data_IF_720942263183
#
_entry.id   IF_720942263183
#
_cell.length_a   1.000
_cell.length_b   1.000
_cell.length_c   1.000
_cell.angle_alpha   90.00
_cell.angle_beta   90.00
_cell.angle_gamma   90.00
#
_symmetry.space_group_name_H-M   'P 1'
#
loop_
_entity.id
_entity.type
_entity.pdbx_description
1 polymer ?
#
# COMPACT_ATOMS: atom_id res chain seq x y z
N UNK A 1 -53.25 14.35 -13.92
CA UNK A 1 -52.90 13.24 -12.87
C UNK A 1 -52.98 11.91 -13.12
N UNK A 2 -51.62 11.58 -13.64
CA UNK A 2 -51.63 9.65 -13.84
C UNK A 2 -50.49 9.01 -12.82
N UNK A 3 -50.77 8.43 -12.12
CA UNK A 3 -50.65 7.80 -11.38
C UNK A 3 -49.72 6.92 -11.87
N UNK A 4 -48.34 6.87 -11.25
CA UNK A 4 -47.15 5.71 -11.85
C UNK A 4 -47.75 4.48 -10.95
N UNK A 5 -47.75 3.22 -11.59
CA UNK A 5 -48.01 2.16 -11.20
C UNK A 5 -46.87 1.59 -9.92
N UNK A 6 -46.67 1.45 -8.61
CA UNK A 6 -46.29 0.94 -7.27
C UNK A 6 -45.46 -0.24 -8.06
N UNK A 7 -44.28 -0.87 -8.07
CA UNK A 7 -43.65 -1.50 -8.40
C UNK A 7 -43.76 -3.00 -7.34
N UNK A 8 -44.75 -3.83 -8.42
CA UNK A 8 -45.07 -4.75 -7.66
C UNK A 8 -43.76 -5.99 -7.11
N UNK A 9 -44.06 -6.06 -5.79
CA UNK A 9 -42.92 -7.02 -5.48
C UNK A 9 -42.78 -8.31 -6.11
N UNK A 10 -42.47 -8.33 -7.08
CA UNK A 10 -42.47 -10.09 -7.79
C UNK A 10 -41.92 -11.17 -6.74
N UNK A 11 -42.75 -12.22 -6.14
CA UNK A 11 -42.84 -13.03 -5.38
C UNK A 11 -41.27 -13.94 -6.04
N UNK A 12 -40.25 -14.22 -5.28
CA UNK A 12 -39.61 -15.05 -5.83
C UNK A 12 -40.20 -16.04 -5.93
N UNK A 13 -39.49 -16.97 -7.13
CA UNK A 13 -40.24 -18.26 -7.00
C UNK A 13 -39.68 -19.59 -6.40
N UNK A 14 -40.08 -20.55 -6.36
CA UNK A 14 -39.78 -21.86 -5.19
C UNK A 14 -38.40 -21.88 -5.19
N UNK A 15 -38.06 -22.35 -6.78
CA UNK A 15 -36.68 -22.42 -6.83
C UNK A 15 -35.62 -21.80 -6.30
N UNK A 16 -35.93 -20.47 -6.20
CA UNK A 16 -34.90 -19.81 -5.80
C UNK A 16 -34.34 -19.62 -4.16
N UNK A 17 -35.92 -20.37 -3.69
CA UNK A 17 -35.20 -20.46 -2.18
C UNK A 17 -35.12 -21.90 -2.27
N UNK A 18 -35.13 -23.23 -3.14
CA UNK A 18 -33.96 -24.53 -3.12
C UNK A 18 -32.71 -24.16 -3.54
N UNK A 19 -32.93 -22.66 -4.62
CA UNK A 19 -31.29 -22.70 -4.88
C UNK A 19 -30.42 -21.86 -3.35
N UNK A 20 -31.10 -21.10 -2.45
CA UNK A 20 -30.36 -20.60 -1.72
C UNK A 20 -30.15 -22.07 -0.30
N UNK A 21 -31.45 -22.72 -0.36
CA UNK A 21 -30.86 -23.78 0.46
C UNK A 21 -29.37 -24.28 0.01
N UNK A 22 -29.73 -24.98 -1.25
CA UNK A 22 -28.55 -25.86 -1.84
C UNK A 22 -26.87 -24.98 -1.72
N UNK A 23 -26.98 -23.55 -1.94
CA UNK A 23 -25.67 -22.92 -1.45
C UNK A 23 -25.19 -23.11 -0.35
N UNK A 24 -26.03 -22.76 0.84
CA UNK A 24 -25.90 -22.92 2.32
C UNK A 24 -25.25 -24.11 2.49
N UNK A 25 -26.38 -25.43 2.19
CA UNK A 25 -25.48 -26.75 2.20
C UNK A 25 -24.17 -27.11 1.51
N UNK A 26 -23.94 -26.39 0.41
CA UNK A 26 -22.59 -26.11 -0.14
C UNK A 26 -21.49 -25.57 1.03
N UNK A 27 -21.73 -24.41 1.06
CA UNK A 27 -21.33 -23.63 2.41
C UNK A 27 -20.67 -24.82 3.19
N UNK A 28 -21.82 -24.73 3.98
CA UNK A 28 -21.35 -25.88 5.10
C UNK A 28 -20.48 -26.81 4.90
N UNK A 29 -20.89 -27.64 3.85
CA UNK A 29 -20.00 -28.76 3.41
C UNK A 29 -18.51 -28.33 2.96
N UNK A 30 -18.35 -27.52 2.57
CA UNK A 30 -17.15 -26.65 2.29
C UNK A 30 -16.36 -26.76 3.40
N UNK A 31 -16.86 -25.71 4.29
CA UNK A 31 -17.19 -25.53 5.78
C UNK A 31 -16.24 -26.63 6.88
N UNK A 32 -17.25 -28.00 6.85
CA UNK A 32 -17.18 -29.24 7.12
C UNK A 32 -15.98 -29.64 6.88
N UNK A 33 -15.62 -29.46 5.56
CA UNK A 33 -14.76 -30.40 5.01
C UNK A 33 -13.19 -29.93 4.92
N UNK A 34 -13.23 -28.71 5.42
CA UNK A 34 -11.87 -27.66 5.54
C UNK A 34 -11.66 -27.88 7.08
N UNK A 35 -12.55 -28.00 8.11
CA UNK A 35 -12.40 -28.32 9.11
C UNK A 35 -11.91 -29.48 9.71
N UNK A 36 -12.65 -30.71 9.10
CA UNK A 36 -12.24 -32.02 8.60
C UNK A 36 -10.89 -31.96 8.32
N UNK A 37 -10.40 -32.08 7.25
CA UNK A 37 -8.92 -31.53 6.54
C UNK A 37 -7.92 -30.85 7.40
N UNK A 38 -8.31 -30.04 8.25
CA UNK A 38 -7.34 -29.18 9.68
C UNK A 38 -7.24 -30.24 10.63
N UNK A 39 -8.09 -31.31 10.83
CA UNK A 39 -7.79 -32.22 11.80
C UNK A 39 -7.02 -33.00 11.61
N UNK A 40 -6.73 -33.75 10.31
CA UNK A 40 -6.30 -34.69 9.73
C UNK A 40 -4.50 -34.38 9.47
N UNK A 41 -3.83 -32.91 9.81
CA UNK A 41 -2.70 -32.56 9.84
C UNK A 41 -2.15 -32.76 10.94
N UNK A 42 -0.84 -33.00 10.69
CA UNK A 42 -0.41 -33.35 12.25
C UNK A 42 0.49 -31.36 12.34
N UNK A 43 -0.29 -31.02 13.23
CA UNK A 43 -0.16 -28.98 13.17
C UNK A 43 -0.38 -28.60 14.26
N UNK A 44 0.29 -27.82 15.09
CA UNK A 44 -0.05 -27.80 16.54
C UNK A 44 -0.41 -26.43 15.80
N UNK A 45 -1.65 -25.83 16.10
CA UNK A 45 -2.10 -24.30 15.91
C UNK A 45 -1.84 -23.87 17.51
N UNK A 46 -1.36 -22.37 17.10
CA UNK A 46 -1.02 -21.45 17.81
C UNK A 46 -1.19 -19.89 17.45
N UNK A 47 -2.69 -20.03 17.67
CA UNK A 47 -3.08 -18.66 17.14
C UNK A 47 -3.30 -17.73 17.91
N UNK A 48 -2.82 -17.68 19.54
CA UNK A 48 -2.57 -16.63 20.77
C UNK A 48 -1.34 -16.22 20.63
N UNK A 49 -0.17 -16.32 19.86
CA UNK A 49 0.86 -15.74 18.87
C UNK A 49 0.66 -14.66 18.24
N UNK A 50 -0.46 -14.82 17.41
CA UNK A 50 -0.85 -13.97 16.13
C UNK A 50 -0.83 -12.55 16.99
N UNK A 51 -1.55 -12.19 17.89
CA UNK A 51 -1.54 -10.58 18.52
C UNK A 51 -0.22 -9.62 18.94
N UNK A 52 0.96 -10.66 18.73
CA UNK A 52 2.08 -9.78 18.94
C UNK A 52 3.00 -9.33 17.63
N UNK A 53 1.77 -9.57 16.48
CA UNK A 53 2.80 -9.30 15.01
C UNK A 53 1.72 -7.70 14.90
N UNK A 54 0.57 -8.00 15.76
CA UNK A 54 0.06 -6.56 15.70
C UNK A 54 0.55 -5.48 16.15
N UNK A 55 0.72 -6.02 17.11
CA UNK A 55 0.92 -4.75 18.18
C UNK A 55 1.93 -5.42 19.28
N UNK A 56 2.97 -5.09 19.85
CA UNK A 56 4.23 -5.63 20.96
C UNK A 56 4.48 -4.44 21.77
N UNK A 57 4.83 -4.67 22.94
CA UNK A 57 5.59 -4.15 23.96
C UNK A 57 7.00 -4.19 23.61
N UNK A 58 7.99 -3.07 22.94
CA UNK A 58 9.51 -2.96 22.98
C UNK A 58 9.55 -2.43 24.31
N UNK A 59 10.95 -2.55 24.77
CA UNK A 59 11.44 -2.58 25.72
C UNK A 59 12.29 -1.65 25.05
N UNK A 60 12.33 -0.17 25.64
CA UNK A 60 13.61 0.78 25.59
C UNK A 60 14.50 0.42 26.69
N UNK A 61 15.56 0.97 26.40
CA UNK A 61 17.06 0.33 27.98
C UNK A 61 17.12 1.92 27.67
N UNK A 62 17.25 2.61 28.38
CA UNK A 62 18.09 3.93 28.93
C UNK A 62 19.36 3.72 29.36
N UNK A 63 20.63 3.43 28.36
CA UNK A 63 21.83 2.93 29.20
C UNK A 63 22.74 4.11 29.40
N UNK A 64 23.53 4.08 30.65
CA UNK A 64 23.90 4.91 31.43
C UNK A 64 25.35 5.27 30.10
N UNK A 65 25.84 6.08 29.78
CA UNK A 65 27.18 6.95 28.95
C UNK A 65 28.49 6.81 29.58
N UNK A 66 28.70 7.55 30.82
CA UNK A 66 29.64 7.96 31.77
C UNK A 66 29.53 6.68 32.83
N UNK A 67 30.81 6.19 33.18
CA UNK A 67 31.28 5.78 34.63
C UNK A 67 30.89 6.77 35.56
N UNK A 68 29.88 5.82 36.73
CA UNK A 68 30.09 7.01 38.08
C UNK A 68 28.83 6.80 38.93
N UNK A 69 28.86 7.18 40.07
CA UNK A 69 27.24 6.91 41.07
C UNK A 69 26.44 7.72 40.59
N UNK A 70 25.21 7.27 40.88
CA UNK A 70 24.04 7.61 40.87
C UNK A 70 23.47 8.75 42.33
N UNK A 71 23.55 10.30 41.49
CA UNK A 71 23.33 11.24 42.87
C UNK A 71 22.19 11.56 43.41
N UNK A 72 21.39 11.62 42.14
CA UNK A 72 19.54 12.11 42.47
C UNK A 72 18.77 10.97 41.40
N UNK A 73 17.72 10.45 41.44
CA UNK A 73 16.49 10.60 40.92
C UNK A 73 15.55 10.91 41.14
N UNK A 74 15.10 12.29 40.45
CA UNK A 74 14.15 13.10 40.45
C UNK A 74 13.14 12.70 39.46
N UNK A 75 11.64 12.01 40.12
CA UNK A 75 10.77 12.16 39.43
C UNK A 75 9.72 13.78 38.93
N UNK A 76 9.42 13.61 37.65
CA UNK A 76 8.64 14.89 37.60
C UNK A 76 7.49 14.50 36.82
N UNK A 77 6.49 14.27 37.59
CA UNK A 77 5.35 13.73 36.78
C UNK A 77 5.39 12.16 36.02
N UNK A 78 5.13 12.67 34.65
CA UNK A 78 5.60 11.03 33.61
C UNK A 78 7.34 11.05 33.04
N UNK A 79 7.81 11.69 33.68
CA UNK A 79 9.52 11.87 33.33
C UNK A 79 10.29 11.49 34.58
N UNK A 80 10.96 10.66 34.68
CA UNK A 80 12.50 10.10 35.64
C UNK A 80 13.74 11.01 35.04
N UNK A 81 14.15 11.79 35.70
CA UNK A 81 15.85 12.52 35.69
C UNK A 81 17.13 11.44 36.00
N UNK A 82 17.47 10.63 36.23
CA UNK A 82 18.47 10.11 37.25
C UNK A 82 19.99 11.09 36.80
N UNK A 83 20.63 11.45 38.04
CA UNK A 83 21.83 12.77 37.78
C UNK A 83 23.05 11.31 38.12
N UNK A 84 23.65 11.08 37.15
CA UNK A 84 25.40 10.11 37.45
C UNK A 84 26.35 11.38 37.26
N UNK A 85 26.80 10.82 38.61
CA UNK A 85 28.10 11.80 38.69
C UNK A 85 29.13 10.76 38.52
N UNK A 86 30.26 11.46 37.67
CA UNK A 86 31.62 10.50 37.50
C UNK A 86 32.85 11.46 37.43
N UNK A 87 33.78 11.20 37.14
CA UNK A 87 35.15 11.87 37.27
C UNK A 87 35.35 12.79 35.54
N UNK A 88 33.86 12.55 34.58
CA UNK A 88 34.28 12.85 33.31
C UNK A 88 32.99 14.09 33.56
N UNK A 89 32.68 14.27 34.60
CA UNK A 89 31.19 15.16 34.61
C UNK A 89 29.99 14.61 34.87
N UNK A 90 29.03 15.43 35.40
CA UNK A 90 27.61 14.77 35.80
C UNK A 90 26.78 15.08 34.67
N UNK A 91 26.41 13.94 34.36
CA UNK A 91 25.60 13.56 32.96
C UNK A 91 24.17 13.45 33.43
N UNK A 92 22.84 14.14 32.99
CA UNK A 92 21.36 13.93 33.42
C UNK A 92 20.75 13.38 31.82
N UNK A 93 20.08 11.72 32.37
CA UNK A 93 19.48 11.03 31.98
C UNK A 93 17.66 11.03 31.95
N UNK A 94 17.22 12.24 31.05
CA UNK A 94 15.68 12.21 31.38
C UNK A 94 14.81 10.59 30.54
N UNK A 95 14.26 9.93 30.85
CA UNK A 95 13.41 9.13 30.01
C UNK A 95 12.08 9.15 31.18
N UNK A 96 10.88 8.59 29.90
CA UNK A 96 9.80 8.26 30.72
C UNK A 96 9.58 6.94 31.43
N UNK A 97 8.67 7.86 32.53
CA UNK A 97 8.62 6.82 33.72
C UNK A 97 8.30 5.36 33.39
N UNK A 98 9.30 4.44 33.75
CA UNK A 98 9.72 2.91 33.24
C UNK A 98 10.40 2.55 34.62
N UNK A 99 9.85 1.03 34.53
CA UNK A 99 10.98 0.50 35.40
C UNK A 99 12.51 0.88 35.73
N UNK A 100 12.26 1.66 37.23
CA UNK A 100 14.31 2.37 37.10
C UNK A 100 14.76 0.90 37.50
N UNK A 101 16.27 0.87 36.93
CA UNK A 101 16.76 -0.67 37.60
C UNK A 101 17.89 -0.24 38.24
N UNK A 102 17.84 1.02 38.88
CA UNK A 102 19.14 1.69 39.89
C UNK A 102 18.59 2.36 41.04
N UNK A 103 19.54 2.37 42.16
CA UNK A 103 19.13 3.13 43.44
C UNK A 103 19.92 4.42 43.43
N UNK A 104 19.45 5.05 44.16
CA UNK A 104 20.57 6.33 44.87
C UNK A 104 21.89 5.66 45.47
N UNK A 105 23.02 5.82 45.03
CA UNK A 105 24.21 5.75 45.44
C UNK A 105 25.02 4.36 44.73
N UNK A 106 24.53 3.75 43.85
CA UNK A 106 24.60 2.71 43.21
C UNK A 106 25.59 2.72 42.26
N UNK A 107 26.80 2.28 41.80
CA UNK A 107 28.18 2.43 40.91
C UNK A 107 27.37 1.90 39.80
N UNK A 108 27.72 2.83 38.29
CA UNK A 108 27.10 2.16 37.52
C UNK A 108 28.44 2.30 36.14
N UNK A 109 28.94 1.39 35.00
CA UNK A 109 29.40 1.80 34.25
C UNK A 109 28.76 2.05 33.16
N UNK A 110 29.67 2.42 32.18
CA UNK A 110 29.15 2.70 30.71
C UNK A 110 28.12 1.42 29.73
N UNK A 111 27.04 2.12 29.54
CA UNK A 111 26.49 0.39 29.46
C UNK A 111 25.12 0.06 29.83
N UNK A 112 25.40 0.31 31.18
CA UNK A 112 24.39 -0.09 32.32
C UNK A 112 23.33 0.75 31.74
N UNK A 113 22.11 -0.65 32.36
CA UNK A 113 20.59 0.23 31.51
C UNK A 113 20.18 0.93 33.55
N UNK A 114 19.67 2.25 32.92
CA UNK A 114 19.12 2.57 33.98
C UNK A 114 17.45 2.59 34.02
N UNK A 115 17.21 2.71 33.28
CA UNK A 115 15.60 2.55 32.84
C UNK A 115 14.95 1.97 31.86
N UNK A 116 13.99 1.17 32.16
CA UNK A 116 12.96 0.45 30.84
C UNK A 116 11.60 1.02 30.91
N UNK A 117 11.62 1.55 29.59
CA UNK A 117 10.43 1.80 29.69
C UNK A 117 9.60 1.07 28.36
N UNK A 118 8.45 0.78 28.65
CA UNK A 118 7.72 -0.33 27.40
C UNK A 118 6.44 0.78 26.31
N UNK A 119 6.56 0.71 25.86
CA UNK A 119 6.31 1.61 24.23
C UNK A 119 5.65 0.89 23.39
N UNK A 120 4.41 0.95 23.23
CA UNK A 120 3.81 0.31 21.99
C UNK A 120 4.32 0.74 20.51
N UNK A 121 4.46 -0.84 20.24
CA UNK A 121 4.75 -0.12 18.67
C UNK A 121 4.01 -1.34 17.91
N UNK A 122 3.87 -0.61 16.60
CA UNK A 122 3.16 -1.58 15.87
C UNK A 122 3.84 -2.47 15.31
N UNK A 123 3.40 -3.64 15.05
CA UNK A 123 4.16 -4.81 14.91
C UNK A 123 4.40 -5.21 12.97
N UNK A 124 5.22 -5.81 12.72
CA UNK A 124 5.62 -6.28 11.75
C UNK A 124 4.09 -6.52 10.57
N UNK A 125 3.16 -6.83 10.96
CA UNK A 125 2.13 -6.90 10.13
C UNK A 125 1.56 -5.94 9.63
N UNK A 126 1.42 -4.66 10.72
CA UNK A 126 0.70 -3.94 10.37
C UNK A 126 1.45 -3.16 9.67
N UNK A 127 3.18 -2.72 10.06
CA UNK A 127 4.07 -2.26 9.08
C UNK A 127 3.66 -2.52 7.94
N UNK A 128 3.83 -3.86 7.53
CA UNK A 128 3.54 -4.51 5.95
C UNK A 128 2.32 -3.74 5.61
N UNK A 129 1.06 -4.17 5.95
CA UNK A 129 -0.30 -2.97 5.58
C UNK A 129 0.05 -1.34 5.44
N UNK A 130 0.74 -1.18 5.90
CA UNK A 130 0.69 0.46 5.87
C UNK A 130 1.57 0.41 4.89
N UNK A 131 2.85 -0.55 4.63
CA UNK A 131 3.79 -0.15 3.37
C UNK A 131 2.61 -0.41 1.95
N UNK A 132 1.91 -1.84 2.06
CA UNK A 132 1.49 -1.78 0.89
C UNK A 132 -0.06 -0.76 0.62
N UNK A 133 -0.66 -0.17 1.08
CA UNK A 133 -1.11 0.80 0.82
C UNK A 133 -0.21 2.37 0.36
N UNK A 134 0.66 2.85 1.18
CA UNK A 134 1.76 3.69 0.65
C UNK A 134 2.01 3.33 -0.55
N UNK A 135 2.67 2.46 -0.80
CA UNK A 135 3.29 2.02 -2.32
C UNK A 135 1.83 1.66 -3.30
N UNK A 136 0.70 1.45 -3.10
CA UNK A 136 -0.37 1.47 -4.11
C UNK A 136 -1.30 2.67 -3.88
N UNK A 137 -0.96 3.89 -2.53
CA UNK A 137 -1.08 5.11 -3.00
C UNK A 137 -0.74 5.91 -4.24
N UNK A 138 1.08 5.73 -4.13
CA UNK A 138 1.68 6.83 -4.73
C UNK A 138 1.76 6.25 -6.07
N UNK A 139 1.94 4.90 -6.44
CA UNK A 139 1.49 4.32 -7.66
C UNK A 139 0.75 4.26 -8.38
N UNK A 140 -0.96 4.47 -7.61
CA UNK A 140 -2.31 5.06 -8.54
C UNK A 140 -1.95 6.59 -9.19
N UNK A 141 -1.30 6.98 -7.95
CA UNK A 141 -1.45 9.07 -8.55
C UNK A 141 -0.34 8.75 -9.66
N UNK A 142 1.12 8.02 -9.45
CA UNK A 142 1.34 7.86 -10.95
C UNK A 142 1.08 7.10 -12.08
N UNK A 143 0.40 6.31 -11.67
CA UNK A 143 -0.51 5.16 -13.06
C UNK A 143 -1.91 6.22 -13.93
N UNK A 144 -2.22 7.06 -12.76
CA UNK A 144 -3.68 8.02 -13.55
C UNK A 144 -2.79 8.90 -14.27
N UNK A 145 -1.81 9.76 -13.89
CA UNK A 145 -0.89 10.48 -14.42
C UNK A 145 -0.16 10.25 -16.01
N UNK A 146 0.09 8.76 -15.83
CA UNK A 146 1.01 8.30 -17.18
C UNK A 146 -0.25 8.00 -17.89
N UNK A 147 -1.42 7.15 -17.06
CA UNK A 147 -2.29 6.56 -18.00
C UNK A 147 -3.28 7.97 -18.52
N UNK A 148 -3.60 9.04 -17.84
CA UNK A 148 -4.35 9.75 -18.84
C UNK A 148 -3.64 10.51 -20.11
N UNK A 149 -2.59 10.85 -19.79
CA UNK A 149 -1.32 11.28 -20.89
C UNK A 149 -1.47 10.04 -22.22
N UNK A 150 -1.02 9.26 -21.39
CA UNK A 150 -1.10 7.90 -22.72
C UNK A 150 -2.10 7.33 -23.34
N UNK A 151 -3.14 7.83 -22.97
CA UNK A 151 -5.09 7.14 -23.37
C UNK A 151 -5.12 8.19 -24.15
N UNK A 152 -4.98 9.82 -23.75
CA UNK A 152 -5.22 10.83 -24.86
C UNK A 152 -4.30 11.15 -26.35
N UNK A 153 -3.23 10.74 -25.93
CA UNK A 153 -1.84 10.46 -27.03
C UNK A 153 -2.49 9.23 -27.97
N UNK A 154 -3.12 8.38 -27.30
CA UNK A 154 -4.02 7.07 -28.31
C UNK A 154 -5.01 7.62 -29.19
N UNK A 155 -5.44 8.57 -29.02
CA UNK A 155 -6.47 9.11 -29.60
C UNK A 155 -5.98 10.29 -30.50
N UNK A 156 -5.03 10.71 -30.56
CA UNK A 156 -4.53 11.42 -31.28
C UNK A 156 -4.04 11.63 -32.92
N UNK A 157 -4.65 12.06 -33.27
CA UNK A 157 -4.34 12.07 -34.95
C UNK A 157 -2.89 11.87 -35.69
N UNK A 158 -2.02 12.64 -34.80
CA UNK A 158 -0.73 12.41 -35.04
C UNK A 158 -0.53 10.94 -34.84
N UNK A 159 0.47 10.37 -35.77
CA UNK A 159 0.74 8.96 -35.69
C UNK A 159 1.99 8.62 -34.61
N UNK A 160 2.89 9.29 -34.44
CA UNK A 160 3.96 9.31 -33.65
C UNK A 160 3.62 9.17 -32.11
N UNK A 161 2.69 9.70 -31.63
CA UNK A 161 1.88 9.43 -30.32
C UNK A 161 1.32 8.53 -30.51
N UNK A 162 0.08 8.66 -30.88
CA UNK A 162 -0.89 7.44 -31.82
C UNK A 162 0.06 5.98 -31.42
N UNK A 163 1.08 5.64 -32.36
CA UNK A 163 1.82 4.45 -32.41
C UNK A 163 2.67 4.43 -31.16
N UNK A 164 3.59 5.70 -30.56
CA UNK A 164 4.29 5.56 -29.25
C UNK A 164 3.14 4.72 -28.35
N UNK A 165 1.89 5.37 -27.78
CA UNK A 165 1.35 5.28 -26.96
C UNK A 165 0.15 3.43 -26.93
N UNK A 166 0.10 3.30 -28.35
CA UNK A 166 0.14 1.72 -28.40
C UNK A 166 0.61 0.74 -28.35
N UNK A 167 1.95 1.15 -28.62
CA UNK A 167 3.31 0.04 -28.39
C UNK A 167 3.52 -0.31 -26.92
N UNK A 168 3.52 1.27 -26.24
CA UNK A 168 3.28 1.00 -25.09
C UNK A 168 2.73 0.31 -23.83
N UNK A 169 1.57 0.47 -24.35
CA UNK A 169 0.12 -0.35 -23.53
C UNK A 169 0.39 -1.69 -24.17
N UNK A 170 0.41 -1.80 -25.39
CA UNK A 170 0.11 -3.50 -25.75
C UNK A 170 1.32 -4.20 -24.78
N UNK A 171 3.03 -3.70 -24.92
CA UNK A 171 3.88 -4.35 -24.32
C UNK A 171 3.16 -4.20 -22.93
N UNK A 172 3.04 -3.45 -22.05
CA UNK A 172 2.67 -3.46 -20.48
C UNK A 172 1.77 -4.72 -20.43
N UNK A 173 0.51 -4.42 -21.19
CA UNK A 173 -0.12 -5.21 -20.82
C UNK A 173 -0.09 -6.53 -21.42
N UNK A 174 0.58 -6.78 -22.16
CA UNK A 174 0.89 -8.20 -22.60
C UNK A 174 2.04 -8.87 -22.20
N UNK A 175 2.43 -8.61 -21.03
CA UNK A 175 3.56 -9.22 -19.88
C UNK A 175 3.85 -8.98 -18.91
N UNK A 176 3.93 -9.80 -18.04
CA UNK A 176 3.82 -10.64 -16.53
C UNK A 176 4.05 -9.20 -16.16
N UNK A 177 3.40 -8.71 -14.80
CA UNK A 177 3.61 -7.84 -13.54
C UNK A 177 5.06 -7.95 -13.49
N UNK A 178 5.10 -9.54 -12.89
CA UNK A 178 6.16 -9.82 -12.18
C UNK A 178 7.76 -9.47 -13.16
N UNK A 179 7.41 -9.66 -14.19
CA UNK A 179 8.57 -9.81 -15.14
C UNK A 179 9.17 -8.09 -15.43
N UNK A 180 7.64 -7.53 -15.34
CA UNK A 180 8.30 -5.61 -15.55
C UNK A 180 8.94 -5.63 -14.12
N UNK A 181 8.39 -5.62 -12.36
CA UNK A 181 9.20 -5.20 -11.77
C UNK A 181 10.35 -6.21 -11.66
N UNK A 182 11.06 -6.94 -12.01
CA UNK A 182 12.39 -7.23 -12.67
C UNK A 182 12.84 -6.48 -13.23
N UNK A 183 12.79 -5.91 -14.40
CA UNK A 183 13.03 -5.25 -15.37
C UNK A 183 13.67 -3.97 -14.47
N UNK A 184 12.50 -3.38 -13.89
CA UNK A 184 12.88 -2.06 -13.34
C UNK A 184 13.38 -2.28 -11.91
N UNK A 185 13.44 -2.86 -11.35
CA UNK A 185 14.66 -3.43 -10.55
C UNK A 185 16.09 -3.59 -10.65
N UNK A 186 16.52 -4.42 -12.07
CA UNK A 186 17.12 -5.11 -11.85
C UNK A 186 18.32 -4.55 -13.61
N UNK A 187 17.32 -4.05 -14.07
CA UNK A 187 17.60 -3.30 -15.24
C UNK A 187 18.19 -1.93 -15.23
N UNK A 188 16.87 -1.48 -15.02
CA UNK A 188 16.47 -0.05 -14.62
C UNK A 188 17.17 0.26 -13.47
N UNK A 189 17.01 -0.17 -11.90
CA UNK A 189 17.63 0.11 -11.05
C UNK A 189 19.14 0.11 -11.12
N UNK A 190 19.68 -0.97 -11.39
CA UNK A 190 20.89 -1.39 -11.34
C UNK A 190 21.69 -0.04 -12.31
N UNK A 191 21.21 0.33 -13.55
CA UNK A 191 21.66 1.43 -14.43
C UNK A 191 21.55 2.34 -14.14
N UNK A 192 20.84 2.74 -13.34
CA UNK A 192 20.38 4.32 -12.82
C UNK A 192 21.36 4.74 -11.78
N UNK A 193 21.11 3.49 -10.99
CA UNK A 193 22.38 3.70 -10.02
C UNK A 193 24.08 3.45 -10.15
N UNK A 194 24.36 2.92 -11.43
CA UNK A 194 25.58 3.25 -12.01
C UNK A 194 25.76 4.34 -12.61
N UNK A 195 24.82 4.97 -13.18
CA UNK A 195 25.28 6.28 -13.72
C UNK A 195 24.99 7.36 -12.69
N UNK A 196 24.09 7.21 -11.60
CA UNK A 196 24.01 8.23 -10.45
C UNK A 196 25.91 8.18 -9.73
N UNK A 197 26.54 6.78 -9.32
CA UNK A 197 27.60 6.60 -9.11
C UNK A 197 28.47 6.95 -10.00
N UNK A 198 28.57 7.12 -11.03
CA UNK A 198 29.94 7.29 -12.14
C UNK A 198 29.96 9.16 -11.86
N UNK A 199 28.87 9.60 -11.66
CA UNK A 199 28.58 10.98 -12.29
C UNK A 199 28.98 11.59 -11.17
N UNK A 200 30.58 12.26 -10.67
CA UNK A 200 30.89 12.74 -9.68
C UNK A 200 30.44 14.04 -9.33
N UNK A 201 29.70 14.73 -10.36
CA UNK A 201 28.91 16.31 -10.38
C UNK A 201 27.66 15.99 -9.83
N UNK A 202 27.15 15.17 -10.48
CA UNK A 202 25.35 14.87 -10.12
C UNK A 202 25.54 14.39 -8.63
N UNK A 203 26.57 13.48 -8.08
CA UNK A 203 26.86 12.90 -7.08
C UNK A 203 27.11 13.57 -5.46
N UNK A 204 27.79 14.52 -6.00
CA UNK A 204 28.45 15.66 -5.25
C UNK A 204 26.86 16.97 -4.93
N UNK A 205 26.04 17.11 -6.17
CA UNK A 205 24.64 18.21 -6.30
C UNK A 205 23.83 17.16 -5.17
N UNK A 206 23.62 15.88 -5.46
CA UNK A 206 22.55 15.25 -4.44
C UNK A 206 23.15 15.21 -3.34
N UNK A 207 24.36 15.06 -2.72
CA UNK A 207 25.03 14.97 -1.59
C UNK A 207 24.89 16.45 -0.74
N UNK A 208 25.00 17.24 -1.94
CA UNK A 208 24.76 19.26 -1.24
C UNK A 208 23.16 19.24 -0.89
N UNK A 209 22.31 18.73 -1.59
CA UNK A 209 20.87 18.94 -1.54
C UNK A 209 20.43 18.33 -0.44
N UNK A 210 20.34 16.97 -0.24
CA UNK A 210 20.08 16.14 0.68
C UNK A 210 20.88 16.15 2.05
N UNK A 211 22.27 16.75 2.44
CA UNK A 211 23.06 16.45 3.51
C UNK A 211 23.60 15.52 3.61
N UNK A 212 23.89 14.78 2.69
CA UNK A 212 24.59 13.33 2.97
C UNK A 212 26.05 12.92 2.57
N UNK A 213 26.67 12.48 3.59
CA UNK A 213 27.96 12.03 3.42
C UNK A 213 28.24 10.65 2.66
N UNK A 214 27.00 9.90 2.64
CA UNK A 214 26.76 8.70 1.83
C UNK A 214 26.75 8.78 0.38
N UNK A 215 26.92 7.91 -0.18
CA UNK A 215 26.64 7.74 -1.70
C UNK A 215 25.18 7.43 -1.55
N UNK A 216 24.52 8.37 -2.53
CA UNK A 216 22.93 8.17 -3.01
C UNK A 216 23.00 7.63 -4.07
N UNK A 217 21.78 6.76 -3.22
CA UNK A 217 21.41 5.24 -3.95
C UNK A 217 19.90 5.50 -3.97
N UNK A 218 19.23 5.21 -5.11
CA UNK A 218 17.70 5.24 -5.36
C UNK A 218 17.22 3.72 -4.75
N UNK A 219 16.35 3.91 -3.21
CA UNK A 219 15.99 3.11 -2.45
C UNK A 219 15.10 1.66 -3.92
N UNK A 220 15.10 0.70 -3.50
CA UNK A 220 14.30 -0.54 -4.07
C UNK A 220 12.57 -0.42 -4.41
N UNK A 221 12.16 0.41 -3.43
CA UNK A 221 11.03 1.04 -3.08
C UNK A 221 10.69 1.93 -4.22
N UNK A 222 11.47 2.85 -4.78
CA UNK A 222 11.03 3.57 -5.75
C UNK A 222 10.72 3.01 -7.14
N UNK A 223 11.76 1.80 -7.16
CA UNK A 223 11.70 0.95 -8.53
C UNK A 223 10.23 0.22 -8.81
N UNK A 224 10.14 -0.51 -7.36
CA UNK A 224 8.69 -1.18 -7.48
C UNK A 224 7.37 -0.27 -7.53
N UNK A 225 7.50 0.76 -7.19
CA UNK A 225 6.45 2.41 -7.11
C UNK A 225 6.61 2.43 -8.51
N UNK A 226 7.36 2.73 -9.39
CA UNK A 226 7.58 3.07 -11.24
C UNK A 226 7.21 1.57 -11.35
N UNK A 227 7.04 0.22 -11.62
CA UNK A 227 6.88 -1.02 -11.94
C UNK A 227 5.43 -0.77 -11.86
N UNK A 228 4.47 -0.99 -10.34
CA UNK A 228 3.34 -0.90 -10.56
C UNK A 228 3.21 0.50 -11.15
N UNK A 229 3.48 1.58 -11.53
CA UNK A 229 2.17 2.71 -12.30
C UNK A 229 2.68 2.75 -13.62
N UNK A 230 3.78 2.63 -13.91
CA UNK A 230 4.07 2.07 -15.90
C UNK A 230 3.24 0.67 -15.76
N UNK A 231 2.77 -0.23 -15.00
CA UNK A 231 1.75 -1.39 -15.18
C UNK A 231 0.48 -0.67 -15.26
N UNK A 232 -0.06 -0.14 -14.03
CA UNK A 232 -1.38 0.59 -13.85
C UNK A 232 -1.53 1.52 -14.99
N UNK A 233 -0.83 2.83 -15.57
CA UNK A 233 -0.94 3.58 -16.10
C UNK A 233 -1.19 3.28 -17.69
N UNK A 234 -1.03 1.62 -17.96
CA UNK A 234 -1.56 1.26 -19.30
C UNK A 234 -2.53 0.72 -19.51
N UNK A 235 -3.44 0.13 -18.08
CA UNK A 235 -4.99 0.15 -17.80
C UNK A 235 -5.45 1.33 -18.27
N UNK A 236 -5.63 2.34 -17.56
CA UNK A 236 -6.17 3.66 -16.79
C UNK A 236 -6.04 4.15 -18.18
N UNK A 237 -4.77 3.76 -19.16
CA UNK A 237 -4.69 4.71 -20.43
C UNK A 237 -6.17 4.20 -21.07
N UNK A 238 -6.75 2.42 -21.46
CA UNK A 238 -7.40 2.48 -21.93
C UNK A 238 -8.97 2.45 -21.27
N UNK A 239 -8.86 2.40 -20.14
CA UNK A 239 -10.14 3.27 -19.18
C UNK A 239 -10.26 4.96 -20.33
N UNK A 240 -9.51 5.33 -20.09
CA UNK A 240 -9.33 7.47 -20.29
C UNK A 240 -10.02 6.87 -21.89
N UNK A 241 -9.32 6.00 -22.97
CA UNK A 241 -9.54 5.70 -24.36
C UNK A 241 -11.04 5.16 -23.87
N UNK A 242 -11.81 4.13 -23.71
CA UNK A 242 -13.12 3.46 -23.27
C UNK A 242 -14.06 4.81 -23.01
N UNK A 243 -13.36 5.70 -22.17
CA UNK A 243 -14.10 6.35 -21.24
C UNK A 243 -14.89 7.52 -22.52
N UNK A 244 -13.61 7.84 -23.20
CA UNK A 244 -13.84 9.28 -24.37
C UNK A 244 -14.93 8.28 -25.42
N UNK A 245 -14.42 7.29 -25.99
CA UNK A 245 -15.01 6.54 -27.15
C UNK A 245 -16.38 5.91 -26.92
N UNK A 246 -16.78 5.81 -25.23
CA UNK A 246 -18.47 5.31 -25.08
C UNK A 246 -19.24 6.63 -25.43
N UNK A 247 -18.67 8.30 -25.13
CA UNK A 247 -19.48 9.38 -25.87
C UNK A 247 -20.47 9.45 -26.95
N UNK A 248 -21.69 9.27 -26.84
CA UNK A 248 -22.90 9.36 -28.12
C UNK A 248 -21.76 10.49 -29.12
N UNK A 249 -22.07 9.70 -30.21
CA UNK A 249 -21.29 10.97 -31.66
C UNK A 249 -22.17 12.35 -31.56
N UNK A 250 -23.34 12.09 -31.42
CA UNK A 250 -24.25 13.12 -31.06
C UNK A 250 -23.22 14.54 -30.31
N UNK A 251 -23.03 14.08 -29.59
CA UNK A 251 -22.18 15.25 -28.37
C UNK A 251 -21.12 15.78 -29.55
N UNK A 252 -20.53 15.25 -30.16
CA UNK A 252 -19.27 15.87 -31.16
C UNK A 252 -20.33 16.93 -32.06
N UNK A 253 -21.25 16.10 -32.76
CA UNK A 253 -21.87 16.69 -33.86
C UNK A 253 -22.54 18.06 -33.58
N UNK A 254 -23.64 18.03 -32.10
CA UNK A 254 -23.77 18.93 -31.84
C UNK A 254 -22.88 20.25 -31.53
N UNK A 255 -21.74 20.38 -30.44
CA UNK A 255 -20.85 20.74 -29.93
C UNK A 255 -20.31 21.60 -31.65
N UNK A 256 -19.97 20.80 -32.39
CA UNK A 256 -19.29 21.22 -34.08
C UNK A 256 -20.69 21.89 -34.87
N UNK A 257 -21.77 21.86 -34.58
CA UNK A 257 -22.69 22.53 -35.25
C UNK A 257 -23.13 24.15 -34.28
N UNK A 258 -22.34 23.97 -33.04
CA UNK A 258 -22.41 25.38 -32.57
C UNK A 258 -21.28 26.02 -32.67
N UNK A 259 -20.26 25.81 -33.49
CA UNK A 259 -19.11 26.34 -33.87
C UNK A 259 -18.10 26.28 -33.16
N UNK A 260 -18.00 24.87 -32.27
CA UNK A 260 -16.94 24.98 -31.17
C UNK A 260 -15.96 24.04 -31.91
N UNK A 261 -14.42 24.46 -32.12
CA UNK A 261 -13.17 23.65 -32.53
C UNK A 261 -12.91 22.30 -31.71
N UNK A 262 -11.95 21.55 -32.63
CA UNK A 262 -12.43 19.78 -31.51
C UNK A 262 -11.42 20.72 -30.16
N UNK A 263 -10.96 20.94 -29.89
CA UNK A 263 -10.44 21.24 -28.79
C UNK A 263 -11.60 21.78 -27.75
N UNK A 264 -11.82 22.89 -28.23
CA UNK A 264 -13.41 23.40 -27.49
C UNK A 264 -14.32 21.82 -27.45
N UNK A 265 -14.73 21.31 -27.70
CA UNK A 265 -15.21 20.00 -27.82
C UNK A 265 -14.51 19.35 -27.04
N UNK A 266 -13.58 18.80 -26.85
CA UNK A 266 -13.20 17.96 -26.29
C UNK A 266 -13.06 18.33 -24.75
N UNK A 267 -12.56 19.81 -24.54
CA UNK A 267 -12.64 20.41 -22.92
C UNK A 267 -13.83 20.42 -22.02
N UNK A 268 -14.64 21.27 -23.21
CA UNK A 268 -16.27 21.45 -22.56
C UNK A 268 -17.49 20.47 -22.53
N UNK A 269 -17.08 19.80 -23.60
CA UNK A 269 -18.22 18.82 -24.02
C UNK A 269 -17.69 16.71 -23.45
N UNK A 270 -16.38 16.87 -24.13
CA UNK A 270 -16.43 15.52 -24.10
C UNK A 270 -15.64 14.75 -23.05
N UNK A 271 -14.41 15.11 -22.20
CA UNK A 271 -13.66 15.58 -21.35
C UNK A 271 -14.21 15.08 -19.88
N UNK A 272 -15.44 15.98 -19.83
CA UNK A 272 -16.19 16.13 -18.15
C UNK A 272 -17.00 14.88 -18.13
N UNK A 273 -17.48 14.45 -19.44
CA UNK A 273 -18.45 13.56 -19.45
C UNK A 273 -17.74 11.92 -19.33
N UNK A 274 -16.42 12.00 -20.23
CA UNK A 274 -15.57 11.01 -20.40
C UNK A 274 -15.06 10.64 -18.47
N UNK A 275 -14.75 11.71 -17.94
CA UNK A 275 -13.98 11.68 -16.32
C UNK A 275 -14.91 10.80 -15.68
N UNK A 276 -16.38 11.04 -16.27
CA UNK A 276 -17.59 10.69 -15.00
C UNK A 276 -17.71 9.18 -15.01
N UNK A 277 -17.10 8.39 -16.51
CA UNK A 277 -17.61 7.34 -16.58
C UNK A 277 -15.76 6.73 -16.66
N UNK A 278 -15.10 6.82 -16.24
CA UNK A 278 -13.61 6.60 -15.97
C UNK A 278 -13.64 6.19 -14.45
N UNK A 279 -14.21 6.95 -13.53
CA UNK A 279 -13.79 7.15 -12.38
C UNK A 279 -14.23 5.56 -11.32
N UNK A 280 -15.77 4.92 -12.21
CA UNK A 280 -15.60 3.84 -11.54
C UNK A 280 -14.79 2.45 -11.96
N UNK A 281 -14.65 2.75 -13.06
CA UNK A 281 -13.12 1.34 -13.51
C UNK A 281 -12.03 1.54 -12.77
N UNK A 282 -11.49 3.18 -12.18
CA UNK A 282 -10.51 3.69 -12.20
C UNK A 282 -10.11 2.47 -10.21
N UNK A 283 -11.52 2.98 -9.50
CA UNK A 283 -11.81 2.26 -8.06
C UNK A 283 -11.79 0.87 -8.24
N UNK A 284 -11.62 0.20 -9.30
CA UNK A 284 -11.26 -1.31 -9.11
C UNK A 284 -10.29 -1.34 -9.74
N UNK A 285 -9.51 -0.62 -10.32
CA UNK A 285 -7.69 -0.75 -10.23
C UNK A 285 -7.30 -0.42 -9.11
N UNK A 286 -7.59 0.45 -8.40
CA UNK A 286 -6.70 0.48 -7.09
C UNK A 286 -6.87 -0.74 -6.55
N UNK A 287 -8.02 -1.30 -5.84
CA UNK A 287 -8.34 -2.48 -5.36
C UNK A 287 -7.32 -3.09 -5.94
N UNK A 288 -7.22 -3.63 -7.60
CA UNK A 288 -6.22 -4.47 -8.10
C UNK A 288 -4.97 -4.19 -7.68
N UNK A 289 -4.58 -3.23 -7.27
CA UNK A 289 -3.55 -2.39 -7.24
C UNK A 289 -2.29 -3.11 -6.06
N UNK A 290 -3.80 -2.99 -4.90
CA UNK A 290 -3.48 -3.42 -3.68
C UNK A 290 -2.49 -4.87 -3.68
N UNK A 291 -3.65 -5.40 -4.77
CA UNK A 291 -2.88 -6.77 -4.91
C UNK A 291 -2.02 -7.32 -5.07
N UNK A 292 -1.47 -6.44 -6.34
CA UNK A 292 -0.89 -6.42 -7.17
C UNK A 292 0.64 -6.35 -6.52
N UNK A 293 0.90 -4.94 -6.11
CA UNK A 293 1.92 -4.90 -4.82
C UNK A 293 2.43 -6.05 -3.85
N UNK A 294 1.87 -6.92 -3.98
CA UNK A 294 2.11 -8.35 -3.06
C UNK A 294 3.07 -8.61 -3.94
N UNK A 295 3.25 -8.67 -5.28
CA UNK A 295 4.25 -9.38 -5.89
C UNK A 295 6.39 -8.40 -5.48
N UNK A 296 5.77 -7.16 -5.09
CA UNK A 296 7.27 -6.04 -4.46
C UNK A 296 8.00 -6.69 -3.65
N UNK A 297 7.40 -8.11 -2.76
CA UNK A 297 8.36 -8.80 -1.78
C UNK A 297 9.69 -9.18 -2.22
N UNK A 298 9.12 -9.81 -3.38
CA UNK A 298 10.62 -10.03 -4.19
C UNK A 298 11.76 -9.53 -4.42
N UNK A 299 11.18 -8.02 -4.31
CA UNK A 299 12.41 -7.27 -4.57
C UNK A 299 13.09 -6.69 -3.15
N UNK A 300 12.08 -7.41 -1.62
CA UNK A 300 12.83 -6.86 -0.55
C UNK A 300 12.16 -5.65 0.30
N UNK A 301 10.73 -5.22 -0.76
CA UNK A 301 10.35 -4.65 -0.01
C UNK A 301 9.11 -5.09 0.64
N UNK A 302 8.95 -4.93 2.09
CA UNK A 302 8.53 -5.14 3.24
C UNK A 302 6.95 -4.89 3.18
N UNK A 303 6.31 -5.30 2.17
CA UNK A 303 4.68 -5.21 2.37
C UNK A 303 4.67 -6.30 3.11
N UNK A 304 2.76 -6.22 2.78
CA UNK A 304 2.18 -7.10 3.56
C UNK A 304 2.26 -8.52 3.43
N UNK A 305 2.76 -9.28 2.22
CA UNK A 305 2.70 -10.40 1.94
C UNK A 305 4.24 -10.86 2.65
N UNK A 306 5.25 -10.51 2.09
CA UNK A 306 6.59 -10.17 2.64
C UNK A 306 6.78 -10.49 4.35
N UNK A 307 6.04 -9.16 4.85
CA UNK A 307 6.02 -9.44 6.31
C UNK A 307 6.19 -10.58 6.60
N UNK A 308 4.57 -11.17 5.97
CA UNK A 308 3.77 -12.64 6.55
C UNK A 308 4.76 -13.58 6.23
N UNK A 309 5.46 -13.80 5.03
CA UNK A 309 6.60 -14.42 4.85
C UNK A 309 7.79 -14.32 5.75
N UNK A 310 8.14 -13.37 6.55
CA UNK A 310 9.41 -13.11 7.21
C UNK A 310 9.36 -13.80 8.63
N UNK A 311 7.87 -13.62 8.96
CA UNK A 311 7.17 -14.23 9.86
C UNK A 311 7.04 -15.85 10.10
N UNK A 312 6.20 -16.13 9.11
CA UNK A 312 6.10 -17.37 8.75
C UNK A 312 7.74 -18.35 8.90
N UNK A 313 8.74 -17.73 8.14
CA UNK A 313 10.28 -18.15 8.38
C UNK A 313 11.01 -18.60 9.76
N UNK A 314 10.65 -17.44 10.51
CA UNK A 314 11.19 -17.41 11.84
C UNK A 314 10.21 -18.37 13.17
N UNK A 315 8.79 -18.07 12.84
CA UNK A 315 7.91 -18.84 13.72
C UNK A 315 7.78 -19.96 13.56
N UNK A 316 7.86 -20.27 12.66
CA UNK A 316 7.30 -21.79 11.38
C UNK A 316 5.73 -21.68 11.91
N UNK A 317 5.12 -20.80 11.45
CA UNK A 317 3.44 -21.01 11.68
C UNK A 317 2.78 -20.59 10.49
N UNK A 318 2.97 -21.76 9.02
CA UNK A 318 2.69 -21.40 8.11
C UNK A 318 1.02 -20.95 7.66
N UNK A 319 0.18 -21.93 8.60
CA UNK A 319 -1.13 -22.48 8.08
C UNK A 319 -2.02 -20.53 9.40
N UNK A 320 -1.34 -20.59 10.12
CA UNK A 320 -2.44 -19.12 10.98
C UNK A 320 -1.78 -17.73 10.29
N UNK A 321 -0.19 -17.50 9.51
CA UNK A 321 0.36 -16.49 9.13
C UNK A 321 -0.25 -16.22 7.81
N UNK A 322 -0.51 -17.21 6.94
CA UNK A 322 -1.07 -17.04 5.76
C UNK A 322 -3.04 -16.71 5.57
N UNK A 323 -3.29 -17.90 6.74
CA UNK A 323 -4.98 -17.19 6.59
C UNK A 323 -4.92 -16.05 7.27
N UNK A 324 -3.84 -15.09 8.42
CA UNK A 324 -4.26 -13.71 8.88
C UNK A 324 -3.96 -12.53 7.43
N UNK A 325 -2.55 -13.43 6.54
CA UNK A 325 -2.55 -12.12 5.57
C UNK A 325 -3.42 -12.41 4.65
N UNK A 326 -4.17 -13.74 4.56
CA UNK A 326 -5.50 -13.55 3.40
C UNK A 326 -6.48 -12.27 3.95
N UNK A 327 -6.96 -12.39 5.22
CA UNK A 327 -7.84 -12.22 6.09
C UNK A 327 -7.35 -10.39 5.77
N UNK A 328 -6.04 -10.05 5.97
CA UNK A 328 -6.34 -9.10 6.26
C UNK A 328 -5.72 -7.96 4.42
N UNK A 329 -5.64 -8.44 3.69
CA UNK A 329 -5.81 -8.33 2.22
C UNK A 329 -7.31 -8.55 1.98
N UNK A 330 -8.53 -9.27 1.98
CA UNK A 330 -9.52 -9.18 2.71
C UNK A 330 -9.96 -7.56 2.93
N UNK A 331 -9.86 -7.37 3.87
CA UNK A 331 -9.93 -6.41 5.09
C UNK A 331 -9.49 -5.22 4.68
N UNK A 332 -8.69 -5.13 3.66
CA UNK A 332 -8.18 -3.94 2.88
C UNK A 332 -8.83 -3.73 2.11
N UNK A 333 -9.11 -4.50 0.85
CA UNK A 333 -9.80 -4.52 -0.48
C UNK A 333 -10.93 -4.22 -0.27
N UNK A 334 -11.73 -5.21 0.88
CA UNK A 334 -13.30 -4.74 1.42
C UNK A 334 -14.05 -3.46 1.98
N UNK A 335 -13.02 -3.12 2.63
CA UNK A 335 -13.21 -1.42 3.34
C UNK A 335 -12.68 -0.55 2.54
N UNK A 336 -11.51 -0.27 1.23
CA UNK A 336 -12.11 0.19 0.24
C UNK A 336 -12.92 0.13 -0.52
N UNK A 337 -13.48 -1.04 -1.24
CA UNK A 337 -14.29 -1.31 -2.10
C UNK A 337 -15.87 -0.40 -1.46
N UNK A 338 -15.95 -0.29 -0.36
CA UNK A 338 -16.84 -0.15 0.69
C UNK A 338 -17.46 1.29 0.40
N UNK A 339 -15.68 1.90 0.82
CA UNK A 339 -15.64 3.53 0.75
C UNK A 339 -15.66 4.10 -0.80
N UNK A 340 -15.31 3.26 -1.81
CA UNK A 340 -15.19 3.53 -2.95
C UNK A 340 -16.88 3.54 -3.41
N UNK A 341 -17.73 2.56 -3.28
CA UNK A 341 -18.87 2.21 -3.67
C UNK A 341 -19.66 3.09 -3.09
N UNK A 342 -19.51 4.12 -1.47
CA UNK A 342 -20.28 4.92 -0.96
C UNK A 342 -19.77 6.43 -1.73
N UNK A 343 -18.79 6.55 -2.23
CA UNK A 343 -18.10 7.54 -3.00
C UNK A 343 -18.95 7.67 -4.75
N UNK A 344 -18.86 6.43 -5.12
CA UNK A 344 -19.40 6.52 -6.12
C UNK A 344 -20.97 6.63 -6.21
N UNK A 345 -21.49 6.24 -5.73
CA UNK A 345 -23.40 6.17 -5.42
C UNK A 345 -23.67 7.48 -5.32
N UNK A 346 -22.25 9.14 -4.68
CA UNK A 346 -22.85 9.88 -4.52
C UNK A 346 -22.46 10.94 -5.77
N UNK A 347 -21.73 10.38 -6.62
CA UNK A 347 -20.71 11.39 -8.02
C UNK A 347 -22.22 10.74 -8.75
N UNK A 348 -22.80 9.42 -8.96
CA UNK A 348 -24.04 9.36 -10.18
C UNK A 348 -24.79 9.91 -9.49
N UNK A 349 -25.09 10.39 -8.58
CA UNK A 349 -26.68 11.03 -8.15
C UNK A 349 -26.58 12.58 -8.50
N UNK A 350 -25.78 13.08 -8.59
CA UNK A 350 -25.26 14.49 -9.12
C UNK A 350 -24.56 14.76 -10.65
#
# INVERSE_FOLDING_TARGET
MGSFPVARRIRRPRSYYIGVGIFFLMLAGLIGFIYYSTLKIDYVWRWYRIPQYFLYHDTIESRAEINGIVDRISQEGETVTIVVSGNDGTESYTSPAGDIRVSEGDIIYSGDVLTVHRKWKAGILVQGMAMTLKVSVIAIIFGILIGLFTGLARLSDNPALKWSAVTYIELIRGSPLLVQIFIWYFAFGTLMNTLIAKSDGLQSLLRGVLGTQQIVQVPPLWFGVAALAFFTGAYVAEMVRAGIQSIHRGQTEAARSLGMTYSQCMVHVILPQALRRVIPPLAGQFISLIKDSSLLGIIAIRELTKATREVVTTSFQPFELWTICALLYLFLTFTLSMALQYVERRTIAS
#
